data_IF_146423388854
#
_entry.id   IF_146423388854
#
_cell.length_a   1.000
_cell.length_b   1.000
_cell.length_c   1.000
_cell.angle_alpha   90.00
_cell.angle_beta   90.00
_cell.angle_gamma   90.00
#
_symmetry.space_group_name_H-M   'P 1'
#
loop_
_entity.id
_entity.type
_entity.pdbx_description
1 polymer ?
#
# COMPACT_ATOMS: atom_id res chain seq x y z
N UNK A 1 36.60 -12.39 6.16
CA UNK A 1 36.09 -13.23 7.07
C UNK A 1 35.00 -12.47 8.17
N UNK A 2 35.47 -11.36 8.63
CA UNK A 2 34.25 -10.67 9.68
C UNK A 2 32.87 -11.07 9.00
N UNK A 3 33.09 -9.79 7.77
CA UNK A 3 31.72 -9.74 6.97
C UNK A 3 30.97 -10.69 6.95
N UNK A 4 31.27 -11.97 6.51
CA UNK A 4 30.38 -13.12 6.33
C UNK A 4 29.77 -13.57 7.57
N UNK A 5 30.85 -13.73 8.75
CA UNK A 5 30.14 -13.99 9.75
C UNK A 5 28.90 -12.67 10.67
N UNK A 6 29.19 -11.89 10.02
CA UNK A 6 27.50 -10.71 10.63
C UNK A 6 26.63 -10.87 9.72
N UNK A 7 27.03 -11.14 8.32
CA UNK A 7 25.71 -11.43 7.34
C UNK A 7 24.94 -12.39 7.71
N UNK A 8 25.79 -13.89 8.16
CA UNK A 8 25.54 -15.28 8.49
C UNK A 8 24.29 -15.05 10.10
N UNK A 9 25.20 -13.97 10.86
CA UNK A 9 24.12 -13.64 12.00
C UNK A 9 23.21 -13.15 12.36
N UNK A 10 22.99 -11.95 11.35
CA UNK A 10 21.76 -11.12 11.09
C UNK A 10 21.02 -12.17 10.21
N UNK A 11 21.10 -12.76 9.32
CA UNK A 11 20.31 -13.70 8.01
C UNK A 11 19.80 -14.95 9.22
N UNK A 12 20.51 -15.43 10.27
CA UNK A 12 20.16 -16.12 11.32
C UNK A 12 19.13 -15.33 12.19
N UNK A 13 19.20 -14.34 12.49
CA UNK A 13 18.20 -13.65 13.21
C UNK A 13 17.05 -12.86 12.93
N UNK A 14 17.10 -13.20 11.24
CA UNK A 14 15.85 -12.93 10.68
C UNK A 14 14.70 -13.61 10.53
N UNK A 15 14.62 -14.45 11.55
CA UNK A 15 13.50 -15.39 11.89
C UNK A 15 11.88 -14.67 12.27
N UNK A 16 11.12 -14.86 10.73
CA UNK A 16 9.34 -14.16 10.82
C UNK A 16 9.33 -14.54 12.52
N UNK A 17 8.34 -13.56 12.77
CA UNK A 17 7.70 -13.87 14.25
C UNK A 17 6.30 -14.14 13.62
N UNK A 18 5.88 -15.08 13.54
CA UNK A 18 4.37 -15.49 13.30
C UNK A 18 3.79 -15.00 14.13
N UNK A 19 2.26 -13.77 14.14
CA UNK A 19 1.91 -13.55 14.99
C UNK A 19 0.19 -14.23 15.29
N UNK A 20 0.01 -14.98 15.82
CA UNK A 20 -1.12 -15.81 15.99
C UNK A 20 -2.71 -15.28 15.89
N UNK A 21 -3.01 -15.11 15.02
CA UNK A 21 -4.07 -14.46 14.62
C UNK A 21 -5.32 -15.38 14.42
N UNK A 22 -6.66 -14.83 15.08
CA UNK A 22 -8.05 -16.25 15.33
C UNK A 22 -8.36 -15.98 13.71
N UNK A 23 -9.14 -17.35 13.11
CA UNK A 23 -9.10 -17.48 11.81
C UNK A 23 -10.10 -16.53 11.58
N UNK A 24 -10.54 -15.69 10.56
CA UNK A 24 -11.82 -14.95 10.32
C UNK A 24 -12.22 -15.39 9.25
N UNK A 25 -13.54 -15.05 9.20
CA UNK A 25 -14.50 -15.74 7.97
C UNK A 25 -14.10 -15.17 6.98
N UNK A 26 -14.20 -15.84 5.61
CA UNK A 26 -13.31 -14.99 4.08
C UNK A 26 -14.11 -14.14 3.86
N UNK A 27 -13.66 -13.03 3.76
CA UNK A 27 -14.30 -11.84 3.22
C UNK A 27 -14.77 -11.88 1.70
N UNK A 28 -15.81 -11.94 1.56
CA UNK A 28 -16.29 -12.08 -0.03
C UNK A 28 -16.50 -10.82 -0.94
N UNK A 29 -15.48 -10.71 -1.96
CA UNK A 29 -14.77 -9.76 -2.64
C UNK A 29 -15.66 -10.09 -4.07
N UNK A 30 -16.03 -8.82 -4.93
CA UNK A 30 -16.70 -9.31 -6.20
C UNK A 30 -14.97 -8.97 -7.15
N UNK A 31 -15.08 -10.76 -7.09
CA UNK A 31 -13.32 -10.69 -8.11
C UNK A 31 -13.27 -10.16 -9.70
N UNK A 32 -14.71 -9.85 -9.96
CA UNK A 32 -14.78 -9.49 -11.80
C UNK A 32 -15.18 -7.85 -11.49
N UNK A 33 -15.22 -7.09 -10.43
CA UNK A 33 -15.13 -6.11 -9.81
C UNK A 33 -13.83 -5.50 -9.95
N UNK A 34 -13.20 -6.33 -8.92
CA UNK A 34 -11.78 -6.22 -8.04
C UNK A 34 -10.51 -6.18 -9.81
N UNK A 35 -11.05 -7.42 -10.46
CA UNK A 35 -9.85 -7.52 -11.54
C UNK A 35 -9.98 -6.36 -12.27
N UNK A 36 -11.57 -5.58 -12.74
CA UNK A 36 -11.68 -4.42 -14.16
C UNK A 36 -10.78 -3.63 -13.05
N UNK A 37 -10.77 -2.93 -11.83
CA UNK A 37 -10.06 -2.18 -10.90
C UNK A 37 -8.38 -1.98 -11.63
N UNK A 38 -8.58 -3.12 -11.03
CA UNK A 38 -6.46 -3.54 -11.50
C UNK A 38 -6.49 -3.56 -12.96
N UNK A 39 -6.75 -3.98 -13.82
CA UNK A 39 -6.43 -3.43 -15.20
C UNK A 39 -6.85 -2.16 -15.70
N UNK A 40 -7.89 -1.76 -14.85
CA UNK A 40 -7.25 -0.16 -15.38
C UNK A 40 -6.05 0.75 -14.55
N UNK A 41 -5.77 0.27 -13.80
CA UNK A 41 -4.80 0.60 -12.76
C UNK A 41 -3.25 0.36 -13.75
N UNK A 42 -3.14 -1.09 -13.59
CA UNK A 42 -1.96 -1.41 -14.84
C UNK A 42 -2.23 -0.46 -15.85
N UNK A 43 -3.08 0.12 -16.68
CA UNK A 43 -3.05 0.69 -17.81
C UNK A 43 -2.43 1.92 -17.89
N UNK A 44 -2.45 2.33 -16.36
CA UNK A 44 -1.83 4.13 -16.47
C UNK A 44 -0.22 3.37 -15.75
N UNK A 45 0.69 4.35 -16.98
CA UNK A 45 1.65 3.81 -16.50
C UNK A 45 2.74 4.78 -15.57
N UNK A 46 2.59 4.32 -14.76
CA UNK A 46 3.05 5.18 -13.03
C UNK A 46 4.39 4.79 -13.36
N UNK A 47 4.90 4.90 -14.18
CA UNK A 47 7.10 4.86 -13.99
C UNK A 47 7.26 6.18 -13.57
N UNK A 48 8.08 5.34 -12.70
CA UNK A 48 9.55 5.94 -11.61
C UNK A 48 10.68 6.37 -12.49
N UNK A 49 11.05 7.45 -12.51
CA UNK A 49 12.72 7.62 -12.72
C UNK A 49 13.71 8.41 -11.81
N UNK A 50 14.75 8.21 -11.99
CA UNK A 50 15.80 8.51 -10.93
C UNK A 50 15.93 9.92 -11.08
N UNK A 51 15.53 10.12 -12.00
CA UNK A 51 15.68 11.88 -12.30
C UNK A 51 13.77 12.34 -11.62
N UNK A 52 13.88 13.00 -11.15
CA UNK A 52 12.14 13.95 -10.50
C UNK A 52 11.91 14.42 -11.45
N UNK A 53 12.56 15.04 -12.45
CA UNK A 53 12.22 16.21 -13.75
C UNK A 53 11.56 15.11 -15.26
N UNK A 54 11.61 14.13 -14.78
CA UNK A 54 11.13 12.81 -15.73
C UNK A 54 9.78 11.97 -15.11
N UNK A 55 9.54 12.10 -13.72
CA UNK A 55 8.66 11.40 -13.06
C UNK A 55 7.19 11.99 -13.70
N UNK A 56 6.41 10.64 -14.34
CA UNK A 56 5.46 11.14 -14.85
C UNK A 56 4.22 11.49 -13.59
N UNK A 57 4.12 12.95 -13.48
CA UNK A 57 3.11 13.63 -12.42
C UNK A 57 1.69 13.31 -12.86
N UNK A 58 1.80 13.61 -14.10
CA UNK A 58 0.66 13.34 -14.99
C UNK A 58 -0.16 11.58 -14.34
N UNK A 59 0.65 10.48 -14.85
CA UNK A 59 0.08 9.23 -14.60
C UNK A 59 -0.02 8.60 -13.26
N UNK A 60 0.72 9.70 -12.05
CA UNK A 60 0.44 9.26 -10.65
C UNK A 60 -0.78 10.04 -10.81
N UNK A 61 -1.59 11.19 -11.06
CA UNK A 61 -2.34 12.18 -10.48
C UNK A 61 -3.99 11.18 -11.22
N UNK A 62 -3.40 10.07 -12.64
CA UNK A 62 -4.23 9.57 -13.13
C UNK A 62 -5.09 8.26 -12.39
N UNK A 63 -3.90 7.88 -11.68
CA UNK A 63 -3.54 6.69 -10.61
C UNK A 63 -4.65 7.36 -9.85
N UNK A 64 -4.41 8.38 -8.71
CA UNK A 64 -4.87 8.95 -7.66
C UNK A 64 -6.18 8.78 -8.03
N UNK A 65 -7.09 9.71 -9.16
CA UNK A 65 -8.31 9.99 -9.34
C UNK A 65 -9.06 8.61 -9.98
N UNK A 66 -8.12 7.63 -10.38
CA UNK A 66 -9.06 6.41 -10.64
C UNK A 66 -9.43 5.94 -9.12
N UNK A 67 -8.51 5.48 -8.55
CA UNK A 67 -8.91 5.14 -6.81
C UNK A 67 -9.97 5.79 -6.00
N UNK A 68 -9.56 7.38 -6.34
CA UNK A 68 -10.78 8.11 -5.88
C UNK A 68 -12.46 7.58 -6.22
N UNK A 69 -12.03 7.40 -7.40
CA UNK A 69 -14.05 6.90 -8.17
C UNK A 69 -14.01 5.86 -8.31
N UNK A 70 -12.75 4.69 -7.62
CA UNK A 70 -13.04 3.51 -7.69
C UNK A 70 -13.88 2.72 -6.42
N UNK A 71 -13.50 3.81 -5.35
CA UNK A 71 -13.47 3.56 -4.10
C UNK A 71 -14.27 4.60 -3.27
N UNK A 72 -14.94 5.56 -3.19
CA UNK A 72 -15.87 6.28 -3.35
C UNK A 72 -16.01 6.47 -1.48
N UNK A 73 -16.98 5.41 -0.94
CA UNK A 73 -16.85 4.57 0.27
C UNK A 73 -15.59 4.85 1.35
N UNK A 74 -14.36 4.74 0.62
CA UNK A 74 -13.22 4.61 1.52
C UNK A 74 -12.57 5.85 0.90
N UNK A 75 -12.85 7.05 0.01
CA UNK A 75 -12.71 8.19 -0.07
C UNK A 75 -13.46 9.03 1.40
N UNK A 76 -14.45 8.23 1.35
CA UNK A 76 -15.98 8.92 2.23
C UNK A 76 -15.12 8.82 3.55
N UNK A 77 -14.76 7.79 3.91
CA UNK A 77 -14.50 7.45 5.55
C UNK A 77 -13.24 7.95 6.20
N UNK A 78 -12.37 7.67 5.24
CA UNK A 78 -10.49 8.04 5.11
C UNK A 78 -10.32 9.41 5.00
N UNK A 79 -9.15 9.78 5.94
CA UNK A 79 -8.60 10.82 6.00
C UNK A 79 -7.57 10.65 4.84
N UNK A 80 -7.32 11.29 4.04
CA UNK A 80 -6.51 11.19 2.85
C UNK A 80 -5.53 12.24 3.36
N UNK A 81 -4.20 11.78 2.77
CA UNK A 81 -3.05 12.83 2.52
C UNK A 81 -2.42 12.58 1.58
N UNK A 82 -1.91 13.70 1.09
CA UNK A 82 -1.11 13.67 -0.49
C UNK A 82 0.23 14.35 -0.03
N UNK A 83 1.53 13.20 -0.09
CA UNK A 83 2.37 13.53 0.05
C UNK A 83 3.70 13.54 -0.89
N UNK A 84 4.85 14.15 -1.35
CA UNK A 84 5.26 14.17 -2.45
C UNK A 84 5.25 14.33 -3.79
N UNK A 85 3.95 15.06 -3.78
CA UNK A 85 2.85 15.31 -4.94
C UNK A 85 2.13 13.88 -5.50
N UNK A 86 2.83 12.77 -5.18
CA UNK A 86 2.20 11.49 -5.83
C UNK A 86 2.12 10.53 -4.65
N UNK A 87 2.61 10.80 -3.44
CA UNK A 87 2.18 9.23 -2.45
C UNK A 87 0.98 9.46 -1.79
N UNK A 88 -0.06 8.21 -1.29
CA UNK A 88 -1.36 8.64 -0.46
C UNK A 88 -0.76 8.24 0.47
N UNK A 89 -1.41 8.87 1.61
CA UNK A 89 -2.11 7.90 2.88
C UNK A 89 -3.64 7.92 3.50
N UNK A 90 -3.93 6.69 3.58
CA UNK A 90 -5.33 7.01 4.00
C UNK A 90 -5.17 6.34 5.22
N UNK A 91 -5.56 7.21 6.28
CA UNK A 91 -5.76 7.00 7.54
C UNK A 91 -7.30 6.56 7.59
N UNK A 92 -7.55 5.50 8.52
CA UNK A 92 -9.00 4.75 9.24
C UNK A 92 -8.86 5.11 10.62
N UNK A 93 -9.09 5.87 11.20
CA UNK A 93 -8.86 6.29 12.87
C UNK A 93 -10.08 4.91 13.34
N UNK A 94 -9.23 4.29 14.38
CA UNK A 94 -9.82 2.93 14.91
C UNK A 94 -11.10 3.73 16.32
N UNK A 95 -11.63 2.65 16.22
CA UNK A 95 -12.83 2.87 17.60
C UNK A 95 -12.20 2.98 18.81
N UNK A 96 -10.88 2.68 19.14
CA UNK A 96 -10.26 1.65 20.30
C UNK A 96 -8.75 2.52 19.97
N UNK A 97 -8.16 4.01 20.12
CA UNK A 97 -7.20 4.07 20.05
C UNK A 97 -5.81 3.50 20.94
N UNK A 98 -6.29 3.21 22.26
CA UNK A 98 -5.51 2.31 22.81
C UNK A 98 -4.58 1.31 22.20
N UNK A 99 -5.04 0.48 20.85
CA UNK A 99 -4.75 -0.62 20.16
C UNK A 99 -3.69 0.05 18.63
N UNK A 100 -2.96 -1.26 18.95
CA UNK A 100 -1.32 -0.39 18.24
C UNK A 100 -2.03 -0.24 16.62
N UNK A 101 -1.71 0.66 15.61
CA UNK A 101 -1.95 0.93 14.58
C UNK A 101 -1.34 -0.20 13.42
N UNK A 102 -2.46 -1.15 12.58
CA UNK A 102 -1.41 -1.46 11.30
C UNK A 102 -1.18 -0.53 10.05
N UNK A 103 -0.57 -0.70 9.51
CA UNK A 103 0.39 -0.18 8.66
C UNK A 103 0.49 -1.12 7.45
N UNK A 104 -0.31 -1.07 6.32
CA UNK A 104 -0.43 -1.22 4.79
C UNK A 104 0.16 -0.43 3.83
N UNK A 105 1.71 -1.30 3.23
CA UNK A 105 2.05 -0.66 2.13
C UNK A 105 2.24 -1.07 0.65
N UNK A 106 2.78 -0.13 -0.24
CA UNK A 106 2.35 -0.93 -1.47
C UNK A 106 3.02 0.30 -2.57
N UNK A 107 3.26 -0.63 -3.50
CA UNK A 107 4.14 0.73 -4.50
C UNK A 107 3.90 0.06 -6.21
#
# INVERSE_FOLDING_TARGET
>A
MALAAVLAGNAIGLASRPIAVAPLPALRVDLTAATRRLAAAVRIKTISYDNPHEAGAVAFAQLQELLARSFPNARRLLQREIFNGAGLLDAWHGSDPALAPALLLGH
#
